data_IF_620111099098
#
_entry.id   IF_620111099098
#
_cell.length_a   1.000
_cell.length_b   1.000
_cell.length_c   1.000
_cell.angle_alpha   90.00
_cell.angle_beta   90.00
_cell.angle_gamma   90.00
#
_symmetry.space_group_name_H-M   'P 1'
#
loop_
_entity.id
_entity.type
_entity.pdbx_description
1 polymer ?
#
# COMPACT_ATOMS: atom_id res chain seq x y z
N UNK A 1 32.45 25.08 36.43
CA UNK A 1 31.18 24.81 35.69
C UNK A 1 29.85 24.14 36.50
N UNK A 2 29.09 24.95 37.24
CA UNK A 2 27.98 24.28 38.08
C UNK A 2 27.12 23.31 37.23
N UNK A 3 27.16 22.33 37.75
CA UNK A 3 26.14 20.90 37.59
C UNK A 3 24.66 21.29 37.06
N UNK A 4 24.47 20.81 36.07
CA UNK A 4 23.18 21.55 35.17
C UNK A 4 21.66 20.84 35.75
N UNK A 5 21.39 21.55 36.49
CA UNK A 5 19.74 21.32 37.01
C UNK A 5 18.90 19.92 36.55
N UNK A 6 19.77 18.83 37.50
CA UNK A 6 18.94 17.75 37.27
C UNK A 6 17.40 18.06 38.11
N UNK A 7 16.57 18.12 37.63
CA UNK A 7 15.15 18.14 38.42
C UNK A 7 14.66 16.43 38.43
N UNK A 8 15.18 15.80 39.43
CA UNK A 8 14.52 14.67 39.69
C UNK A 8 13.17 14.95 40.46
N UNK A 9 12.51 14.42 39.93
CA UNK A 9 11.01 13.77 41.03
C UNK A 9 11.22 12.52 41.38
N UNK A 10 11.25 12.11 42.61
CA UNK A 10 11.53 10.38 42.94
C UNK A 10 10.08 10.74 44.18
N UNK A 11 9.08 10.00 43.59
CA UNK A 11 8.01 9.76 44.61
C UNK A 11 6.97 8.81 44.11
N UNK A 12 6.52 8.08 45.15
CA UNK A 12 5.41 6.94 44.57
C UNK A 12 4.04 7.48 44.19
N UNK A 13 3.81 9.11 44.06
CA UNK A 13 2.65 9.86 43.16
C UNK A 13 3.12 10.38 42.19
N UNK A 14 3.50 10.26 40.82
CA UNK A 14 3.75 10.78 39.94
C UNK A 14 3.90 12.60 39.94
N UNK A 15 5.10 13.18 40.28
CA UNK A 15 4.93 14.70 40.07
C UNK A 15 5.27 15.08 38.44
N UNK A 16 3.60 16.05 38.60
CA UNK A 16 3.35 16.10 37.05
C UNK A 16 4.12 17.74 36.95
N UNK A 17 4.92 18.07 35.56
CA UNK A 17 5.01 19.53 35.07
C UNK A 17 4.24 19.92 35.32
N UNK A 18 3.10 20.70 35.44
CA UNK A 18 2.00 21.16 35.28
C UNK A 18 2.20 22.57 34.77
N UNK A 19 2.10 23.26 33.43
CA UNK A 19 1.90 24.25 32.86
C UNK A 19 0.50 24.55 32.79
N UNK A 20 -0.02 25.72 33.90
CA UNK A 20 -1.36 25.92 33.19
C UNK A 20 -1.34 27.47 32.82
N UNK A 21 -1.47 27.60 31.73
CA UNK A 21 -1.59 29.17 30.78
C UNK A 21 -2.92 29.30 30.10
N UNK A 22 -3.59 29.88 30.27
CA UNK A 22 -4.61 30.28 29.27
C UNK A 22 -3.63 31.44 28.18
N UNK A 23 -2.29 31.89 28.38
CA UNK A 23 -1.61 33.36 28.22
C UNK A 23 -0.60 32.96 26.91
N UNK A 24 0.27 31.66 27.45
CA UNK A 24 1.71 31.42 26.55
C UNK A 24 1.41 30.55 25.93
N UNK A 25 1.96 31.12 24.50
CA UNK A 25 2.11 30.25 23.45
C UNK A 25 2.24 29.28 23.33
N UNK A 26 3.37 28.68 23.97
CA UNK A 26 4.26 27.66 24.21
C UNK A 26 4.43 27.38 25.34
N UNK A 27 3.78 25.82 26.07
CA UNK A 27 3.83 25.69 27.33
C UNK A 27 5.33 25.08 27.86
N UNK A 28 6.10 24.28 27.04
CA UNK A 28 7.37 24.26 27.37
C UNK A 28 7.94 23.96 26.22
N UNK A 29 9.49 24.50 25.64
CA UNK A 29 10.35 24.15 25.02
C UNK A 29 11.22 22.91 25.54
N UNK A 30 11.52 21.66 25.12
CA UNK A 30 12.85 21.00 25.36
C UNK A 30 13.72 21.01 24.09
N UNK A 31 15.09 21.08 24.25
CA UNK A 31 15.83 21.15 22.99
C UNK A 31 17.11 20.24 23.32
N UNK A 32 17.82 19.83 22.58
CA UNK A 32 19.05 19.14 22.81
C UNK A 32 19.73 18.53 21.39
N UNK A 33 20.78 17.95 21.16
CA UNK A 33 21.97 18.01 19.90
C UNK A 33 21.45 16.32 19.85
N UNK A 34 21.14 15.64 20.67
CA UNK A 34 20.46 14.48 20.23
C UNK A 34 19.66 14.04 20.46
N UNK A 35 18.87 14.26 21.43
CA UNK A 35 17.44 13.79 21.89
C UNK A 35 17.15 14.94 22.37
N UNK A 36 15.13 15.81 22.04
CA UNK A 36 14.97 17.13 23.02
C UNK A 36 13.99 16.10 24.26
N UNK A 37 13.39 14.76 23.92
CA UNK A 37 12.93 14.89 24.84
C UNK A 37 12.60 13.10 24.29
N UNK A 38 13.07 12.02 25.78
CA UNK A 38 13.25 10.85 25.87
C UNK A 38 12.06 10.66 27.21
N UNK A 39 11.08 9.76 26.53
CA UNK A 39 9.91 9.10 28.05
C UNK A 39 9.81 7.97 27.17
N UNK A 40 9.96 7.24 28.57
CA UNK A 40 10.36 5.42 28.41
C UNK A 40 8.87 5.15 30.00
N UNK A 41 8.31 4.20 29.38
CA UNK A 41 7.43 3.57 30.01
C UNK A 41 7.80 2.06 30.52
N UNK A 42 8.34 1.51 31.30
CA UNK A 42 8.86 0.20 31.59
C UNK A 42 8.24 -0.69 31.96
N UNK A 43 7.23 -0.80 32.33
CA UNK A 43 5.72 -1.79 32.55
C UNK A 43 4.89 -1.69 31.70
N UNK A 44 3.65 -1.43 32.27
CA UNK A 44 2.64 -0.89 31.25
C UNK A 44 2.04 0.51 31.10
N UNK A 45 1.71 0.94 29.90
CA UNK A 45 1.29 2.38 30.21
C UNK A 45 1.88 3.03 28.63
N UNK A 46 1.88 4.59 28.35
CA UNK A 46 1.85 5.50 27.61
C UNK A 46 3.05 6.25 27.53
N UNK A 47 4.30 6.03 27.16
CA UNK A 47 5.69 6.55 27.36
C UNK A 47 5.26 8.30 27.03
N UNK A 48 4.23 8.82 26.26
CA UNK A 48 4.03 10.06 25.62
C UNK A 48 2.41 10.00 25.16
N UNK A 49 1.58 11.19 26.10
CA UNK A 49 0.20 11.27 25.22
C UNK A 49 -0.53 12.59 24.74
N UNK A 50 -0.27 12.89 23.47
CA UNK A 50 -0.48 14.26 23.39
C UNK A 50 -1.96 14.33 22.89
N UNK A 51 -2.66 15.27 23.52
CA UNK A 51 -4.26 15.67 23.09
C UNK A 51 -4.72 17.30 22.69
N UNK A 52 -4.82 17.11 21.52
CA UNK A 52 -5.69 18.41 20.90
C UNK A 52 -7.01 18.63 21.01
N UNK A 53 -7.25 19.98 21.47
CA UNK A 53 -8.98 20.12 22.07
C UNK A 53 -9.49 21.36 20.71
N UNK A 54 -10.59 20.89 20.13
CA UNK A 54 -10.46 21.78 19.42
C UNK A 54 -10.61 21.38 17.84
N UNK A 55 -11.28 22.38 16.68
CA UNK A 55 -11.53 21.87 15.31
C UNK A 55 -9.80 21.86 14.76
N UNK A 56 -9.79 20.80 14.12
CA UNK A 56 -8.46 20.61 13.40
C UNK A 56 -7.14 20.95 14.31
N UNK A 57 -7.09 20.51 15.50
CA UNK A 57 -6.07 20.39 16.56
C UNK A 57 -5.37 19.26 16.28
N UNK A 58 -3.97 18.90 15.98
CA UNK A 58 -3.33 17.55 16.34
C UNK A 58 -2.83 17.27 17.76
N UNK A 59 -3.27 16.63 17.99
CA UNK A 59 -2.49 15.94 19.22
C UNK A 59 -1.30 16.16 19.50
N UNK A 60 -0.33 15.20 18.34
CA UNK A 60 1.04 15.15 18.30
C UNK A 60 1.31 15.76 16.61
N UNK A 61 2.38 16.63 16.37
CA UNK A 61 2.77 17.20 15.39
C UNK A 61 4.40 16.97 14.93
N UNK A 62 4.64 15.84 14.33
CA UNK A 62 5.96 15.71 14.04
C UNK A 62 6.54 16.19 12.30
N UNK A 63 7.45 16.62 12.61
CA UNK A 63 8.10 17.74 11.76
C UNK A 63 9.63 17.91 11.22
N UNK A 64 9.68 17.89 9.89
CA UNK A 64 11.40 17.85 9.82
C UNK A 64 11.26 18.30 8.85
N UNK A 65 12.61 19.52 9.10
CA UNK A 65 13.10 20.45 8.03
C UNK A 65 14.21 19.63 6.96
N UNK A 66 15.03 19.13 7.67
CA UNK A 66 16.10 18.24 6.56
C UNK A 66 15.19 17.78 5.57
N UNK A 67 16.39 17.90 4.44
CA UNK A 67 15.84 17.11 2.74
C UNK A 67 15.26 16.04 2.55
N UNK A 68 16.20 14.61 3.61
CA UNK A 68 15.64 13.41 3.56
C UNK A 68 15.20 13.01 5.44
N UNK A 69 14.42 14.17 5.92
CA UNK A 69 14.24 13.95 7.26
C UNK A 69 12.67 12.76 7.35
N UNK A 70 12.34 12.64 8.60
CA UNK A 70 11.31 11.81 9.09
C UNK A 70 10.96 12.62 10.34
N UNK A 71 9.65 13.46 9.34
CA UNK A 71 8.66 13.56 10.17
C UNK A 71 8.17 12.75 11.74
N UNK A 72 7.91 11.40 11.68
CA UNK A 72 7.43 10.69 12.46
C UNK A 72 7.95 9.39 12.15
N UNK A 73 8.50 8.93 13.16
CA UNK A 73 9.02 6.97 13.03
C UNK A 73 8.39 6.13 14.48
N UNK A 74 7.41 5.19 13.86
CA UNK A 74 7.09 4.56 14.54
C UNK A 74 7.41 2.89 14.46
N UNK A 75 8.27 2.26 15.29
CA UNK A 75 8.57 0.72 15.40
C UNK A 75 8.11 0.18 16.50
N UNK A 76 8.09 -1.14 15.81
CA UNK A 76 7.52 -2.16 17.32
C UNK A 76 8.91 -3.64 16.63
N UNK A 77 9.46 -3.43 17.83
CA UNK A 77 10.69 -4.72 16.98
C UNK A 77 9.78 -6.53 17.45
N UNK A 78 9.69 -6.41 18.26
CA UNK A 78 9.44 -7.96 18.75
C UNK A 78 7.75 -8.42 18.93
N UNK A 79 7.39 -9.50 18.47
CA UNK A 79 6.23 -9.87 18.82
C UNK A 79 5.37 -10.38 17.24
N UNK A 80 4.64 -11.45 16.99
CA UNK A 80 3.51 -11.31 15.66
C UNK A 80 2.85 -10.34 15.74
N UNK A 81 2.18 -10.04 16.89
CA UNK A 81 0.97 -8.60 17.15
C UNK A 81 1.76 -7.11 17.24
N UNK A 82 3.28 -6.85 17.07
CA UNK A 82 3.90 -6.06 16.69
C UNK A 82 3.14 -4.95 16.02
N UNK A 83 2.91 -3.46 16.16
CA UNK A 83 2.63 -2.68 15.44
C UNK A 83 3.16 -1.11 15.79
N UNK A 84 3.98 -0.85 14.89
CA UNK A 84 4.88 0.18 14.46
C UNK A 84 4.14 1.23 14.44
N UNK A 85 2.82 1.48 13.71
CA UNK A 85 1.90 2.69 13.75
C UNK A 85 0.57 2.66 13.75
N UNK A 86 -0.13 3.00 15.00
CA UNK A 86 -1.70 2.46 15.22
C UNK A 86 -2.52 3.33 14.89
N UNK A 87 -3.61 3.16 13.83
CA UNK A 87 -3.88 4.47 13.12
C UNK A 87 -5.74 4.27 13.48
N UNK A 88 -6.92 4.75 14.17
CA UNK A 88 -8.22 4.58 14.19
C UNK A 88 -8.56 5.59 14.50
N UNK A 89 -9.91 5.61 14.10
CA UNK A 89 -11.03 7.16 13.68
C UNK A 89 -12.18 6.45 13.31
N UNK A 90 -13.61 6.09 14.49
CA UNK A 90 -14.77 6.47 14.50
C UNK A 90 -15.85 6.79 13.57
N UNK A 91 -15.22 8.18 12.86
CA UNK A 91 -16.13 8.19 11.79
C UNK A 91 -15.42 8.73 10.53
N UNK A 92 -13.94 8.93 10.90
CA UNK A 92 -12.91 9.67 9.56
C UNK A 92 -12.05 8.57 8.63
N UNK A 93 -11.55 9.03 8.39
CA UNK A 93 -9.68 8.43 7.90
C UNK A 93 -9.13 8.33 9.46
N UNK A 94 -8.68 7.14 9.35
CA UNK A 94 -7.65 6.25 10.31
C UNK A 94 -6.10 6.96 10.10
N UNK A 95 -6.13 6.92 8.24
CA UNK A 95 -4.73 7.84 8.08
C UNK A 95 -5.17 8.39 7.28
N UNK A 96 -4.71 9.74 6.49
CA UNK A 96 -4.84 10.42 5.46
C UNK A 96 -3.46 10.86 5.03
N UNK A 97 -3.13 10.82 3.85
CA UNK A 97 -1.39 10.59 3.06
C UNK A 97 -1.61 11.45 1.35
N UNK A 98 -1.17 12.65 1.69
CA UNK A 98 -1.50 13.90 0.86
C UNK A 98 0.09 14.11 0.21
N UNK A 99 0.43 12.68 -0.59
CA UNK A 99 1.45 12.23 -1.79
C UNK A 99 1.78 11.04 -1.81
N UNK A 100 2.96 10.24 -2.48
CA UNK A 100 2.48 8.77 -3.00
C UNK A 100 3.02 8.26 -1.67
N UNK A 101 2.44 7.10 -1.79
CA UNK A 101 2.86 5.89 -0.21
C UNK A 101 3.92 4.49 -0.66
N UNK A 102 5.24 4.39 -0.09
CA UNK A 102 5.57 3.50 -0.75
C UNK A 102 5.44 2.43 0.23
N UNK A 103 5.08 1.23 -0.10
CA UNK A 103 5.16 0.10 0.53
C UNK A 103 6.08 -1.04 0.54
N UNK A 104 6.86 -1.51 1.56
CA UNK A 104 8.13 -2.51 1.13
C UNK A 104 7.73 -3.73 1.76
N UNK A 105 6.37 -4.18 1.14
CA UNK A 105 6.21 -5.62 1.57
C UNK A 105 5.20 -5.67 1.45
N UNK A 106 3.96 -6.50 1.83
CA UNK A 106 2.53 -7.06 1.58
C UNK A 106 1.44 -5.55 1.99
N UNK A 107 0.42 -5.08 1.26
CA UNK A 107 -0.44 -4.26 1.87
C UNK A 107 -1.79 -5.30 1.59
N UNK A 108 -2.35 -5.67 2.97
CA UNK A 108 -3.45 -6.06 3.32
C UNK A 108 -4.57 -5.29 3.56
N UNK A 109 -5.71 -5.46 2.82
CA UNK A 109 -7.01 -4.49 2.88
C UNK A 109 -8.39 -5.85 3.43
N UNK A 110 -8.68 -5.43 4.58
CA UNK A 110 -10.10 -6.35 4.64
C UNK A 110 -11.09 -6.00 3.69
N UNK A 111 -11.03 -4.57 3.02
CA UNK A 111 -11.96 -4.60 2.57
C UNK A 111 -11.39 -4.37 1.05
N UNK A 112 -12.78 -3.02 0.31
CA UNK A 112 -12.30 -3.42 -1.01
C UNK A 112 -10.94 -2.22 -1.10
N UNK A 113 -10.92 -2.29 -2.54
CA UNK A 113 -9.71 -1.60 -2.76
C UNK A 113 -10.14 -0.45 -4.38
N UNK A 114 -10.45 0.52 -3.93
CA UNK A 114 -10.98 1.67 -4.91
C UNK A 114 -10.18 2.77 -5.40
N UNK A 115 -10.45 3.52 -6.45
CA UNK A 115 -9.55 4.50 -6.94
C UNK A 115 -10.66 5.17 -7.44
N UNK A 116 -10.27 6.85 -6.32
CA UNK A 116 -11.71 7.88 -6.89
C UNK A 116 -11.35 8.63 -8.16
N UNK A 117 -11.73 8.70 -9.08
CA UNK A 117 -11.49 9.76 -10.34
C UNK A 117 -12.82 10.59 -10.48
N UNK A 118 -12.10 11.59 -10.59
CA UNK A 118 -12.89 12.67 -11.10
C UNK A 118 -13.13 13.10 -12.38
N UNK A 119 -14.46 13.16 -12.68
CA UNK A 119 -15.69 13.50 -13.95
C UNK A 119 -15.11 14.40 -14.09
N UNK A 120 -15.94 15.35 -15.78
CA UNK A 120 -16.06 16.13 -16.49
C UNK A 120 -16.76 16.85 -15.58
N UNK A 121 -18.18 16.27 -14.59
CA UNK A 121 -18.99 17.18 -14.30
C UNK A 121 -18.59 18.07 -13.17
N UNK A 122 -17.85 17.45 -12.72
CA UNK A 122 -16.92 17.69 -11.61
C UNK A 122 -17.24 16.61 -10.30
N UNK A 123 -17.99 15.42 -10.69
CA UNK A 123 -18.31 14.70 -9.27
C UNK A 123 -17.54 13.65 -9.44
N UNK A 124 -17.71 13.06 -8.37
CA UNK A 124 -16.36 11.90 -8.24
C UNK A 124 -17.13 10.41 -8.35
N UNK A 125 -16.62 8.88 -8.80
CA UNK A 125 -16.86 7.91 -9.17
C UNK A 125 -15.70 6.99 -8.22
N UNK A 126 -16.03 5.91 -7.59
CA UNK A 126 -15.03 4.63 -7.49
C UNK A 126 -15.04 3.96 -8.20
N UNK A 127 -14.44 3.65 -8.75
CA UNK A 127 -13.43 1.95 -9.49
C UNK A 127 -12.84 1.35 -8.49
N UNK A 128 -13.35 -0.18 -8.53
CA UNK A 128 -12.58 -1.21 -7.78
C UNK A 128 -12.00 -1.65 -8.37
N UNK A 129 -10.71 -2.15 -7.76
CA UNK A 129 -9.73 -3.49 -8.14
C UNK A 129 -10.39 -4.93 -8.37
N UNK A 130 -9.70 -5.57 -9.44
CA UNK A 130 -10.23 -6.77 -9.41
C UNK A 130 -9.17 -7.40 -8.69
N UNK A 131 -9.18 -8.37 -8.12
CA UNK A 131 -8.95 -9.41 -7.14
C UNK A 131 -8.83 -10.64 -7.64
N UNK A 132 -7.46 -11.45 -7.39
CA UNK A 132 -7.24 -12.93 -7.94
C UNK A 132 -6.61 -13.63 -6.79
N UNK A 133 -7.07 -15.14 -6.71
CA UNK A 133 -6.66 -15.76 -5.81
C UNK A 133 -5.08 -16.32 -5.94
N UNK A 134 -4.29 -15.80 -6.81
CA UNK A 134 -2.52 -15.70 -7.03
C UNK A 134 -2.39 -14.74 -7.74
N UNK A 135 -1.03 -14.21 -7.26
CA UNK A 135 -0.47 -13.17 -8.18
C UNK A 135 -0.15 -13.25 -9.85
N UNK A 136 -0.96 -12.84 -10.41
CA UNK A 136 -1.09 -12.60 -11.66
C UNK A 136 -0.71 -10.90 -12.54
N UNK A 137 0.25 -11.57 -13.05
CA UNK A 137 0.13 -10.04 -13.92
C UNK A 137 -0.52 -10.57 -15.99
N UNK A 138 -0.92 -9.15 -15.92
CA UNK A 138 -1.44 -9.19 -17.53
C UNK A 138 -0.64 -7.82 -18.22
N UNK A 139 -0.67 -8.37 -19.71
CA UNK A 139 -0.35 -7.21 -20.56
C UNK A 139 -1.47 -7.08 -21.90
N UNK A 140 -1.41 -6.09 -22.44
CA UNK A 140 -2.28 -6.24 -23.48
C UNK A 140 -1.76 -5.18 -24.49
N UNK A 141 -2.24 -5.43 -25.94
CA UNK A 141 -1.41 -5.24 -26.88
C UNK A 141 -2.43 -5.52 -28.28
N UNK A 142 -2.23 -5.03 -29.35
CA UNK A 142 -2.55 -5.19 -30.57
C UNK A 142 -1.94 -5.56 -31.29
N UNK A 143 -2.44 -6.56 -32.84
CA UNK A 143 -1.71 -7.20 -33.55
C UNK A 143 -2.58 -7.28 -34.91
N UNK A 144 -2.08 -7.54 -36.08
CA UNK A 144 -2.41 -7.40 -37.50
C UNK A 144 -2.26 -8.77 -38.18
N UNK A 145 -2.87 -9.42 -38.76
CA UNK A 145 -2.98 -10.50 -39.40
C UNK A 145 -2.78 -10.05 -41.18
N UNK A 146 -1.68 -11.43 -41.14
CA UNK A 146 -1.40 -10.69 -42.77
C UNK A 146 -1.23 -12.66 -43.04
N UNK A 147 -2.43 -12.80 -44.08
CA UNK A 147 -2.06 -13.72 -44.78
C UNK A 147 -2.81 -14.79 -43.63
N UNK A 148 -3.62 -15.04 -42.77
CA UNK A 148 -4.50 -15.21 -41.87
C UNK A 148 -3.34 -15.43 -40.47
N UNK A 149 -2.59 -15.05 -40.28
CA UNK A 149 -1.45 -15.17 -39.91
C UNK A 149 -1.19 -14.09 -39.08
N UNK A 150 -0.39 -14.46 -37.80
CA UNK A 150 0.15 -13.09 -36.85
C UNK A 150 1.21 -13.84 -35.95
N UNK A 151 2.29 -13.24 -35.69
CA UNK A 151 3.42 -13.55 -34.68
C UNK A 151 3.28 -12.56 -33.80
N UNK A 152 3.16 -12.73 -32.43
CA UNK A 152 2.91 -11.73 -31.28
C UNK A 152 4.32 -11.76 -30.15
N UNK A 153 5.32 -10.80 -29.80
CA UNK A 153 6.80 -11.28 -29.05
C UNK A 153 5.88 -10.35 -27.80
N UNK A 154 5.89 -10.93 -26.87
CA UNK A 154 5.71 -10.05 -25.47
C UNK A 154 6.92 -9.46 -25.70
N UNK A 155 6.39 -8.54 -24.47
CA UNK A 155 7.57 -7.44 -24.09
C UNK A 155 8.59 -7.93 -22.99
N UNK A 156 9.76 -8.16 -22.92
CA UNK A 156 10.94 -8.63 -22.50
C UNK A 156 10.83 -8.53 -20.83
N UNK A 157 10.42 -7.20 -20.59
CA UNK A 157 9.72 -6.72 -19.08
C UNK A 157 9.21 -7.39 -18.12
N UNK A 158 7.77 -8.26 -19.24
CA UNK A 158 6.80 -8.94 -19.09
C UNK A 158 7.25 -10.15 -19.06
N UNK A 159 8.47 -11.15 -19.50
CA UNK A 159 8.67 -11.86 -19.66
C UNK A 159 9.67 -12.16 -18.34
N UNK A 160 10.47 -11.18 -17.85
CA UNK A 160 11.00 -11.21 -16.97
C UNK A 160 10.65 -10.83 -15.53
N UNK A 161 9.51 -10.73 -15.78
CA UNK A 161 8.58 -10.69 -14.06
C UNK A 161 7.60 -11.74 -14.23
N UNK A 162 7.43 -12.67 -15.49
CA UNK A 162 6.50 -13.88 -15.12
C UNK A 162 7.40 -15.16 -14.99
N UNK A 163 6.67 -15.78 -14.74
CA UNK A 163 6.81 -17.17 -14.68
C UNK A 163 7.14 -17.81 -16.07
N UNK A 164 8.21 -18.88 -16.10
CA UNK A 164 8.13 -19.66 -17.30
C UNK A 164 7.44 -20.87 -17.49
N UNK A 165 6.16 -20.80 -18.17
CA UNK A 165 5.15 -21.54 -17.69
C UNK A 165 3.59 -21.53 -19.01
N UNK A 166 2.75 -22.14 -18.87
CA UNK A 166 1.21 -21.60 -19.25
C UNK A 166 0.78 -20.38 -18.80
N UNK A 167 0.54 -19.70 -19.90
CA UNK A 167 -0.22 -18.42 -19.86
C UNK A 167 -1.50 -18.28 -20.31
N UNK A 168 -2.63 -17.29 -20.22
CA UNK A 168 -3.53 -17.14 -20.96
C UNK A 168 -3.55 -16.26 -22.08
N UNK A 169 -4.10 -16.32 -23.15
CA UNK A 169 -4.39 -15.33 -24.14
C UNK A 169 -5.48 -15.19 -24.68
N UNK A 170 -6.10 -13.95 -24.49
CA UNK A 170 -7.36 -13.69 -24.89
C UNK A 170 -7.49 -12.91 -25.95
N UNK A 171 -8.19 -13.49 -27.16
CA UNK A 171 -7.73 -12.52 -28.30
C UNK A 171 -9.37 -11.64 -28.79
N UNK A 172 -9.31 -10.39 -29.23
CA UNK A 172 -10.69 -9.60 -29.73
C UNK A 172 -10.48 -9.26 -31.38
N UNK A 173 -11.49 -9.97 -31.88
CA UNK A 173 -11.24 -9.04 -33.20
C UNK A 173 -12.09 -8.19 -33.65
N UNK A 174 -11.63 -6.70 -34.26
CA UNK A 174 -11.85 -5.59 -34.20
C UNK A 174 -12.39 -5.97 -35.82
N UNK A 175 -12.16 -6.81 -36.98
CA UNK A 175 -12.13 -6.67 -38.28
C UNK A 175 -12.75 -8.06 -38.53
N UNK A 176 -13.50 -8.38 -39.78
CA UNK A 176 -14.39 -9.61 -40.56
C UNK A 176 -12.92 -10.80 -40.83
N UNK A 177 -12.38 -11.47 -39.50
CA UNK A 177 -11.39 -12.19 -39.36
C UNK A 177 -11.22 -13.82 -39.52
N UNK A 178 -13.11 -14.02 -39.08
CA UNK A 178 -13.85 -15.16 -39.40
C UNK A 178 -12.91 -15.91 -37.84
N UNK A 179 -12.97 -15.83 -37.24
CA UNK A 179 -12.34 -16.33 -35.85
C UNK A 179 -11.18 -16.76 -35.49
N UNK A 180 -10.71 -16.14 -34.53
CA UNK A 180 -8.70 -16.52 -34.47
C UNK A 180 -8.65 -17.48 -32.96
N UNK A 181 -7.90 -17.56 -33.53
CA UNK A 181 -7.16 -19.15 -32.16
C UNK A 181 -5.67 -19.08 -32.07
N UNK A 182 -5.36 -18.86 -30.98
CA UNK A 182 -3.82 -18.73 -30.76
C UNK A 182 -2.95 -20.26 -30.89
N UNK A 183 -2.08 -19.94 -30.83
CA UNK A 183 -0.97 -21.25 -31.78
C UNK A 183 0.75 -20.99 -31.42
N UNK A 184 1.50 -21.82 -30.87
CA UNK A 184 3.09 -21.72 -30.78
C UNK A 184 3.19 -21.21 -29.88
N UNK A 185 2.26 -21.33 -28.56
CA UNK A 185 3.28 -20.49 -27.29
C UNK A 185 4.43 -20.57 -26.83
N UNK A 186 4.97 -20.17 -26.62
CA UNK A 186 6.34 -19.94 -26.12
C UNK A 186 6.41 -19.22 -24.59
N UNK A 187 7.43 -19.04 -24.04
CA UNK A 187 8.01 -18.33 -22.87
C UNK A 187 8.13 -16.60 -23.66
N UNK A 188 8.47 -16.43 -24.74
CA UNK A 188 8.52 -14.85 -24.99
C UNK A 188 7.30 -14.44 -26.34
N UNK A 189 6.24 -15.52 -26.65
CA UNK A 189 5.41 -15.11 -27.11
C UNK A 189 4.26 -16.22 -27.58
N UNK A 190 3.53 -15.40 -29.12
CA UNK A 190 2.59 -16.95 -29.22
C UNK A 190 2.05 -16.26 -31.07
N UNK A 191 1.81 -17.37 -31.94
CA UNK A 191 0.94 -17.36 -32.66
C UNK A 191 -0.48 -16.86 -32.47
N UNK A 192 -0.99 -16.31 -33.69
CA UNK A 192 -2.42 -16.38 -33.98
C UNK A 192 -2.51 -16.67 -35.55
N UNK A 193 -3.44 -17.20 -35.26
CA UNK A 193 -4.31 -17.72 -36.90
C UNK A 193 -5.64 -17.33 -36.90
N UNK A 194 -6.39 -17.09 -37.90
CA UNK A 194 -7.78 -17.18 -38.71
C UNK A 194 -7.91 -18.71 -39.04
N UNK A 195 -9.38 -18.74 -38.18
CA UNK A 195 -10.16 -19.78 -39.00
C UNK A 195 -10.38 -20.24 -40.17
N UNK A 196 -10.39 -19.16 -40.87
CA UNK A 196 -11.13 -18.85 -42.23
C UNK A 196 -10.07 -19.13 -43.42
N UNK A 197 -9.02 -19.39 -42.72
CA UNK A 197 -7.84 -19.60 -43.60
C UNK A 197 -6.63 -18.08 -44.18
N UNK A 198 -6.27 -18.37 -45.49
CA UNK A 198 -4.79 -17.50 -45.82
C UNK A 198 -5.33 -16.19 -45.99
N UNK A 199 -6.41 -15.69 -46.47
CA UNK A 199 -6.71 -14.48 -47.05
C UNK A 199 -7.42 -13.34 -45.90
N UNK A 200 -7.55 -13.97 -44.70
CA UNK A 200 -7.80 -13.00 -43.38
C UNK A 200 -6.95 -12.37 -43.01
N UNK A 201 -7.48 -10.85 -43.04
CA UNK A 201 -6.40 -9.70 -42.70
C UNK A 201 -7.42 -8.99 -41.92
N UNK A 202 -6.51 -7.88 -40.86
CA UNK A 202 -7.14 -7.25 -40.29
C UNK A 202 -6.57 -6.95 -38.34
N UNK A 203 -7.43 -6.53 -37.85
CA UNK A 203 -6.46 -5.68 -36.53
C UNK A 203 -7.44 -6.75 -35.64
N UNK A 204 -6.55 -6.74 -34.96
CA UNK A 204 -7.16 -7.57 -33.37
C UNK A 204 -6.30 -7.24 -32.01
N UNK A 205 -7.11 -7.20 -31.37
CA UNK A 205 -6.58 -6.95 -29.84
C UNK A 205 -6.26 -8.04 -29.07
N UNK A 206 -4.97 -7.82 -28.07
CA UNK A 206 -5.18 -9.28 -27.01
C UNK A 206 -4.64 -8.72 -25.81
N UNK A 207 -5.23 -9.47 -24.62
CA UNK A 207 -5.04 -9.31 -23.61
C UNK A 207 -3.99 -10.87 -22.85
N UNK A 208 -2.94 -10.90 -22.53
CA UNK A 208 -2.26 -12.21 -21.90
C UNK A 208 -2.28 -12.01 -20.37
N UNK A 209 -2.49 -12.59 -19.53
CA UNK A 209 -2.01 -12.96 -17.90
C UNK A 209 -1.29 -14.36 -17.75
N UNK A 210 -0.50 -13.83 -17.14
CA UNK A 210 1.11 -14.80 -16.58
C UNK A 210 0.91 -14.89 -14.99
N UNK A 211 1.19 -15.89 -14.64
CA UNK A 211 1.43 -15.85 -12.99
C UNK A 211 3.16 -15.25 -13.17
N UNK A 212 2.86 -14.24 -11.55
CA UNK A 212 4.07 -13.39 -10.72
C UNK A 212 5.24 -14.70 -10.96
N UNK A 213 6.11 -14.38 -11.26
CA UNK A 213 7.64 -15.08 -11.12
C UNK A 213 8.04 -14.65 -9.45
N UNK A 214 8.17 -15.90 -8.49
CA UNK A 214 8.64 -15.87 -7.46
C UNK A 214 7.31 -16.86 -6.59
N UNK A 215 7.48 -16.52 -5.24
CA UNK A 215 6.56 -17.64 -4.06
C UNK A 215 5.10 -16.72 -4.61
N UNK A 216 4.28 -18.14 -4.34
CA UNK A 216 3.00 -18.10 -4.98
C UNK A 216 1.99 -18.12 -3.45
N UNK A 217 1.20 -17.10 -3.44
CA UNK A 217 0.39 -18.18 -2.25
C UNK A 217 -0.38 -18.89 -2.78
N UNK A 218 -1.10 -19.78 -1.65
CA UNK A 218 -2.03 -21.25 -1.74
C UNK A 218 -3.40 -20.43 -2.07
N UNK A 219 -4.05 -20.92 -2.99
CA UNK A 219 -5.15 -20.47 -3.67
C UNK A 219 -6.43 -20.50 -2.79
N UNK A 220 -7.11 -19.58 -2.78
CA UNK A 220 -8.04 -18.79 -1.15
C UNK A 220 -7.35 -19.74 -0.03
N UNK A 221 -5.87 -19.67 0.42
CA UNK A 221 -5.60 -19.83 1.15
C UNK A 221 -6.46 -18.90 3.02
N UNK A 222 -6.68 -19.84 3.67
CA UNK A 222 -7.34 -19.63 4.93
C UNK A 222 -6.87 -18.75 5.65
N UNK A 223 -6.85 -17.46 6.11
CA UNK A 223 -6.04 -16.32 6.70
C UNK A 223 -6.97 -16.59 8.31
N UNK A 224 -6.21 -16.94 9.55
CA UNK A 224 -6.85 -16.55 10.61
C UNK A 224 -7.26 -14.93 10.65
N UNK A 225 -8.41 -14.59 11.51
CA UNK A 225 -9.03 -13.22 11.77
C UNK A 225 -7.84 -12.66 12.91
N UNK A 226 -7.05 -12.31 13.08
CA UNK A 226 -6.18 -11.56 13.80
C UNK A 226 -6.77 -9.83 14.01
N UNK A 227 -7.86 -9.27 13.46
CA UNK A 227 -8.37 -8.69 14.14
C UNK A 227 -8.57 -8.57 15.42
N UNK A 228 -9.19 -9.65 16.13
CA UNK A 228 -9.53 -9.51 17.36
C UNK A 228 -8.68 -9.15 17.91
N UNK A 229 -7.45 -9.93 18.07
CA UNK A 229 -6.19 -9.90 18.90
C UNK A 229 -4.92 -8.46 18.72
N UNK A 230 -5.40 -8.09 17.13
CA UNK A 230 -5.18 -6.34 17.20
C UNK A 230 -5.88 -5.29 18.09
N UNK A 231 -6.90 -5.84 18.11
CA UNK A 231 -8.28 -4.98 18.65
C UNK A 231 -7.93 -4.97 19.93
N UNK A 232 -7.17 -5.85 21.07
CA UNK A 232 -7.32 -6.10 22.25
C UNK A 232 -5.51 -5.95 22.56
N UNK A 233 -4.50 -5.59 21.83
CA UNK A 233 -3.37 -4.83 21.90
C UNK A 233 -3.19 -3.42 21.63
N UNK A 234 -4.54 -2.93 21.39
CA UNK A 234 -5.00 -1.33 21.59
C UNK A 234 -4.43 -1.05 22.88
N UNK A 235 -3.67 0.20 23.37
CA UNK A 235 -4.19 0.42 24.54
C UNK A 235 -5.86 0.95 24.76
N UNK A 236 -6.09 0.65 26.26
CA UNK A 236 -6.94 0.85 26.99
C UNK A 236 -7.18 2.74 26.85
N UNK A 237 -8.18 2.84 26.84
CA UNK A 237 -8.47 5.24 27.02
C UNK A 237 -8.29 5.16 28.51
#
# INVERSE_FOLDING_TARGET
MPDGNKWKAVGPAGVGFETKGSTFPVGARIGGLESGLVAVCEESGTGVKGTGKGEARPGVHGFSESGNGVGVKGEAHHGEGAIGVWGHSEEGYAGYFDGPVHVNGDLEVDGTKGVTVRMDDGTYRVLYAVEAPEHWFEDLGFGRLVDGRAQITLDPGFVAVTEEGPYHVFLTEYEASHGLYVTDRTSVGFGVRAASGADARGEFGYRVVARRRGPQPERFAVRRDTSAARRTAAPAD
#
